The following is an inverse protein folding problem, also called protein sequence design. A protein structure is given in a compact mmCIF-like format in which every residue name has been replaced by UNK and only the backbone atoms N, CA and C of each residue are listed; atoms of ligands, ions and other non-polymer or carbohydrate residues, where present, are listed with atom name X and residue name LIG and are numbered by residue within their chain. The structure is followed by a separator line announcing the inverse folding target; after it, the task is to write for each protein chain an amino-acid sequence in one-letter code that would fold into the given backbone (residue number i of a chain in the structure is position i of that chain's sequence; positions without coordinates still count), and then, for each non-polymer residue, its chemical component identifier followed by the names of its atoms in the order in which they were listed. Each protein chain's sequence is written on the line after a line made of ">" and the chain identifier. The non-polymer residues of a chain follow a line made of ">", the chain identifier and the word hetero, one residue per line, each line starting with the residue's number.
data_IF_152982393009
#
_entry.id   IF_152982393009
#
_cell.length_a   1.000
_cell.length_b   1.000
_cell.length_c   1.000
_cell.angle_alpha   90.00
_cell.angle_beta   90.00
_cell.angle_gamma   90.00
#
_symmetry.space_group_name_H-M   'P 1'
#
loop_
_entity.id
_entity.type
_entity.pdbx_description
1 polymer ?
#
# COMPACT_ATOMS: atom_id res chain seq x y z
N UNK A 1 -39.63 -37.80 -11.47
CA UNK A 1 -39.11 -37.16 -12.67
C UNK A 1 -38.83 -35.79 -12.76
N UNK A 2 -40.40 -34.99 -13.22
CA UNK A 2 -40.53 -33.77 -13.73
C UNK A 2 -40.05 -33.10 -12.59
N UNK A 3 -40.71 -33.49 -11.59
CA UNK A 3 -39.94 -32.32 -9.93
C UNK A 3 -38.83 -32.53 -9.99
N UNK A 4 -38.58 -32.65 -9.86
CA UNK A 4 -36.86 -33.11 -9.36
C UNK A 4 -36.25 -32.14 -10.70
N UNK A 5 -36.70 -32.37 -12.19
CA UNK A 5 -35.98 -31.13 -13.13
C UNK A 5 -36.11 -30.25 -12.50
N UNK A 6 -37.12 -29.36 -12.81
CA UNK A 6 -37.71 -28.28 -11.98
C UNK A 6 -36.86 -27.92 -10.83
N UNK A 7 -36.48 -28.65 -10.07
CA UNK A 7 -35.83 -28.19 -8.82
C UNK A 7 -34.17 -28.05 -9.21
N UNK A 8 -33.68 -28.84 -10.04
CA UNK A 8 -32.77 -28.46 -10.41
C UNK A 8 -32.08 -27.30 -11.46
N UNK A 9 -33.22 -27.09 -12.43
CA UNK A 9 -33.79 -25.56 -12.92
C UNK A 9 -33.71 -24.70 -12.78
N UNK A 10 -34.56 -24.47 -11.46
CA UNK A 10 -34.16 -23.44 -10.64
C UNK A 10 -32.81 -23.39 -9.64
N UNK A 11 -32.38 -24.11 -8.85
CA UNK A 11 -30.97 -24.21 -8.64
C UNK A 11 -30.32 -23.54 -9.37
N UNK A 12 -30.18 -24.02 -10.96
CA UNK A 12 -29.27 -23.65 -12.04
C UNK A 12 -29.11 -21.80 -12.46
N UNK A 13 -30.52 -21.57 -12.37
CA UNK A 13 -30.62 -20.28 -11.86
C UNK A 13 -30.76 -19.42 -10.96
N UNK A 14 -30.51 -19.67 -10.16
CA UNK A 14 -29.90 -18.72 -9.02
C UNK A 14 -28.21 -19.05 -8.50
N UNK A 15 -27.79 -20.11 -9.32
CA UNK A 15 -26.47 -20.10 -9.34
C UNK A 15 -25.65 -19.17 -10.39
N UNK A 16 -26.82 -18.79 -11.43
CA UNK A 16 -26.16 -18.32 -12.53
C UNK A 16 -26.29 -16.46 -12.46
N UNK A 17 -27.01 -16.07 -10.99
CA UNK A 17 -27.03 -14.81 -11.00
C UNK A 17 -25.99 -14.34 -10.84
N UNK A 18 -25.19 -13.07 -11.45
CA UNK A 18 -23.90 -12.47 -11.69
C UNK A 18 -23.74 -11.92 -10.21
N UNK A 19 -22.57 -12.19 -9.17
CA UNK A 19 -22.75 -11.64 -8.47
C UNK A 19 -22.67 -10.41 -8.58
N UNK A 20 -22.96 -9.09 -8.77
CA UNK A 20 -22.74 -7.85 -8.78
C UNK A 20 -21.55 -7.53 -7.74
N UNK A 21 -20.67 -7.53 -8.11
CA UNK A 21 -18.95 -6.74 -7.09
C UNK A 21 -19.35 -5.28 -7.85
N UNK A 22 -20.02 -4.60 -6.88
CA UNK A 22 -19.81 -3.14 -6.98
C UNK A 22 -18.08 -2.67 -7.48
N UNK A 23 -18.18 -2.59 -7.83
CA UNK A 23 -17.02 -1.64 -9.17
C UNK A 23 -17.40 -0.29 -8.20
N UNK A 24 -15.96 -0.39 -6.69
CA UNK A 24 -15.87 1.00 -6.40
C UNK A 24 -14.73 1.61 -7.48
N UNK A 25 -15.31 2.57 -8.44
CA UNK A 25 -15.01 3.71 -8.88
C UNK A 25 -14.67 4.68 -8.41
N UNK A 26 -12.91 4.87 -8.34
CA UNK A 26 -12.41 6.30 -7.14
C UNK A 26 -13.31 7.67 -8.17
N UNK A 27 -13.60 8.66 -7.83
CA UNK A 27 -14.46 9.33 -8.30
C UNK A 27 -13.61 10.99 -7.23
N UNK A 28 -13.02 11.08 -8.02
CA UNK A 28 -12.00 12.74 -7.37
C UNK A 28 -13.37 13.98 -7.65
N UNK A 29 -13.19 14.67 -6.56
CA UNK A 29 -13.31 16.81 -7.10
C UNK A 29 -12.81 17.56 -7.81
N UNK A 30 -12.74 18.28 -8.27
CA UNK A 30 -12.14 19.25 -9.11
C UNK A 30 -11.01 19.71 -8.20
N UNK A 31 -9.56 19.10 -8.98
CA UNK A 31 -8.28 19.25 -8.98
C UNK A 31 -7.59 20.74 -8.10
N UNK A 32 -7.90 21.52 -7.24
CA UNK A 32 -7.42 22.46 -6.62
C UNK A 32 -6.18 23.17 -7.43
N UNK A 33 -5.75 24.43 -7.11
CA UNK A 33 -4.85 25.29 -7.79
C UNK A 33 -3.94 24.27 -7.28
N UNK A 34 -2.38 24.58 -7.70
CA UNK A 34 -1.33 24.82 -7.49
C UNK A 34 -0.64 24.76 -6.04
N UNK A 35 -1.20 26.49 -5.47
CA UNK A 35 -1.17 26.82 -4.11
C UNK A 35 -2.11 26.29 -3.29
N UNK A 36 -3.44 25.98 -3.64
CA UNK A 36 -4.33 25.07 -2.80
C UNK A 36 -3.93 23.92 -2.58
N UNK A 37 -3.85 23.54 -3.39
CA UNK A 37 -2.90 21.58 -3.26
C UNK A 37 -2.00 22.07 -2.25
N UNK A 38 -0.50 22.54 -2.63
CA UNK A 38 0.33 22.74 -1.69
C UNK A 38 0.21 23.09 -0.27
N UNK A 39 -0.76 24.55 -0.10
CA UNK A 39 -1.66 24.47 1.18
C UNK A 39 -1.98 23.30 2.38
N UNK A 40 -3.04 22.37 1.31
CA UNK A 40 -4.07 21.16 1.65
C UNK A 40 -3.26 19.57 2.28
N UNK A 41 -2.25 20.29 1.00
CA UNK A 41 -0.93 18.76 1.36
C UNK A 41 0.55 18.83 2.39
N UNK A 42 0.31 17.60 3.47
CA UNK A 42 1.16 17.72 4.25
C UNK A 42 2.37 17.81 4.13
N UNK A 43 2.84 17.06 2.67
CA UNK A 43 3.91 16.88 1.75
C UNK A 43 4.04 17.07 0.79
N UNK A 44 5.31 18.11 -0.14
CA UNK A 44 4.99 18.39 -1.84
C UNK A 44 6.36 18.36 -1.95
N UNK A 45 7.33 17.44 -2.90
CA UNK A 45 8.66 17.14 -3.04
C UNK A 45 8.22 16.55 -4.52
N UNK A 46 9.54 16.53 -5.40
CA UNK A 46 9.98 15.74 -6.66
C UNK A 46 10.86 14.74 -6.17
N UNK A 47 10.33 13.69 -6.92
CA UNK A 47 11.22 12.63 -6.78
C UNK A 47 11.30 11.56 -7.81
N UNK A 48 12.51 10.39 -7.47
CA UNK A 48 12.22 9.17 -8.23
C UNK A 48 11.76 8.33 -7.51
N UNK A 49 10.72 7.43 -8.26
CA UNK A 49 10.37 5.91 -7.74
C UNK A 49 11.94 5.00 -7.52
N UNK A 50 11.91 4.84 -6.96
CA UNK A 50 13.18 3.37 -6.74
C UNK A 50 12.68 2.06 -6.36
N UNK A 51 11.56 1.88 -5.59
CA UNK A 51 10.70 0.79 -5.48
C UNK A 51 9.36 0.70 -5.12
N UNK A 52 8.52 -0.42 -5.60
CA UNK A 52 7.02 -0.37 -5.50
C UNK A 52 7.14 -1.82 -4.73
N UNK A 53 6.53 -1.89 -3.36
CA UNK A 53 6.07 -3.32 -2.40
C UNK A 53 4.65 -3.15 -2.22
N UNK A 54 3.97 -4.69 -2.54
CA UNK A 54 2.59 -4.61 -2.42
C UNK A 54 2.77 -4.91 -0.62
N UNK A 55 2.05 -4.32 0.30
CA UNK A 55 1.79 -4.24 1.47
C UNK A 55 0.34 -4.05 2.20
N UNK A 56 -0.37 -5.34 2.78
CA UNK A 56 -1.11 -5.33 3.07
C UNK A 56 -2.39 -5.11 2.11
N UNK A 57 -3.33 -3.96 1.86
CA UNK A 57 -4.18 -3.54 1.15
C UNK A 57 -3.48 -2.30 0.41
N UNK A 58 -2.38 -2.04 0.72
CA UNK A 58 -2.12 -0.97 -0.22
C UNK A 58 -0.30 -1.27 -1.05
N UNK A 59 -0.31 -0.59 -1.75
CA UNK A 59 1.18 -0.39 -2.34
C UNK A 59 1.92 0.63 -1.69
N UNK A 60 3.29 0.15 -0.84
CA UNK A 60 4.47 1.17 -0.53
C UNK A 60 5.44 1.34 -1.27
N UNK A 61 5.41 3.05 -1.60
CA UNK A 61 6.36 3.34 -2.47
C UNK A 61 7.88 4.10 -2.05
N UNK A 62 8.59 3.66 -2.34
CA UNK A 62 10.04 3.97 -1.57
C UNK A 62 10.42 5.08 -2.71
N UNK A 63 11.10 6.51 -2.38
CA UNK A 63 11.34 7.86 -3.40
C UNK A 63 12.58 8.31 -3.24
N UNK A 64 13.21 8.55 -4.15
CA UNK A 64 14.70 9.32 -4.09
C UNK A 64 14.21 10.57 -3.92
N UNK A 65 14.05 11.56 -3.23
CA UNK A 65 13.72 12.80 -2.99
C UNK A 65 14.85 13.92 -3.97
N UNK A 66 14.32 14.53 -4.97
CA UNK A 66 15.37 15.52 -5.58
C UNK A 66 15.04 17.34 -4.92
N UNK A 67 13.79 17.60 -4.75
CA UNK A 67 13.85 18.84 -4.49
C UNK A 67 12.01 18.53 -3.22
N UNK A 68 11.88 19.49 -2.78
CA UNK A 68 10.87 19.84 -1.25
C UNK A 68 10.30 21.20 -0.94
N UNK A 69 9.00 21.42 -1.18
CA UNK A 69 8.70 22.18 -1.14
C UNK A 69 7.54 22.58 0.52
N UNK A 70 7.72 21.27 0.86
CA UNK A 70 6.65 21.15 2.21
C UNK A 70 7.23 19.69 2.88
N UNK A 71 7.57 19.51 4.04
CA UNK A 71 6.98 18.43 4.86
C UNK A 71 8.02 17.42 4.67
N UNK A 72 9.28 17.76 3.83
CA UNK A 72 10.21 16.82 3.66
C UNK A 72 11.40 16.93 3.87
N UNK A 73 12.42 15.97 4.90
CA UNK A 73 13.55 16.73 5.56
C UNK A 73 14.68 15.27 5.32
N UNK A 74 14.27 14.48 4.77
CA UNK A 74 14.74 13.28 4.48
C UNK A 74 15.20 12.62 3.32
N UNK A 75 16.77 12.31 2.46
CA UNK A 75 16.59 11.67 0.83
C UNK A 75 15.14 10.87 0.11
N UNK A 76 15.59 10.20 1.63
CA UNK A 76 14.37 8.51 0.79
C UNK A 76 13.39 8.69 2.13
N UNK A 77 12.24 8.82 0.98
CA UNK A 77 10.81 9.07 1.72
C UNK A 77 9.74 7.53 1.24
N UNK A 78 9.08 7.20 2.12
CA UNK A 78 7.52 6.05 1.40
C UNK A 78 6.25 6.51 1.81
N UNK A 79 5.98 6.74 0.52
CA UNK A 79 4.07 7.16 0.63
C UNK A 79 3.40 5.69 -0.08
N UNK A 80 2.60 5.58 0.94
CA UNK A 80 1.54 5.02 0.20
C UNK A 80 0.44 4.93 -0.77
N UNK A 81 -0.02 4.35 -1.26
CA UNK A 81 -1.27 4.67 -2.73
C UNK A 81 -1.87 3.15 -2.82
N UNK A 82 -3.07 3.41 -3.40
CA UNK A 82 -4.10 2.22 -3.85
C UNK A 82 -3.71 1.52 -4.82
N UNK A 83 -3.57 0.21 -5.11
CA UNK A 83 -3.30 -0.91 -6.52
C UNK A 83 -3.77 -0.47 -7.90
N UNK A 84 -4.90 0.54 -7.90
CA UNK A 84 -5.39 0.88 -9.48
C UNK A 84 -6.36 1.92 -8.83
N UNK A 85 -7.06 2.22 -9.93
CA UNK A 85 -7.92 3.16 -10.20
C UNK A 85 -9.09 2.96 -9.20
N UNK A 86 -9.43 1.66 -9.15
CA UNK A 86 -10.67 1.46 -8.37
C UNK A 86 -10.75 1.86 -6.53
N UNK A 87 -9.26 1.91 -6.36
CA UNK A 87 -8.95 1.59 -5.16
C UNK A 87 -8.46 3.63 -5.06
N UNK A 88 -8.56 4.26 -5.70
CA UNK A 88 -7.65 5.64 -5.81
C UNK A 88 -6.19 5.98 -5.79
N UNK A 89 -5.87 4.40 -6.26
CA UNK A 89 -4.31 4.30 -6.89
C UNK A 89 -3.56 5.06 -7.71
N UNK A 90 -2.03 5.63 -7.34
CA UNK A 90 -1.77 5.95 -8.23
C UNK A 90 -1.01 5.39 -9.47
N UNK A 91 -0.52 5.63 -10.53
CA UNK A 91 -0.29 4.84 -11.91
C UNK A 91 1.26 5.34 -11.94
N UNK A 92 2.03 4.82 -10.74
CA UNK A 92 3.24 5.19 -11.14
C UNK A 92 4.04 3.88 -11.04
N UNK A 93 5.44 4.16 -11.60
CA UNK A 93 6.51 3.01 -12.10
C UNK A 93 7.91 3.38 -11.34
N UNK A 94 8.28 2.26 -11.37
CA UNK A 94 10.18 2.38 -10.56
C UNK A 94 10.53 2.84 -11.72
N UNK A 95 11.86 4.17 -11.27
CA UNK A 95 12.83 4.77 -12.06
C UNK A 95 12.22 5.74 -12.98
N UNK A 96 10.61 6.60 -12.85
CA UNK A 96 10.13 7.42 -13.25
C UNK A 96 10.13 8.65 -11.83
N UNK A 97 9.92 9.62 -12.44
CA UNK A 97 9.63 11.12 -11.40
C UNK A 97 8.57 11.52 -11.91
N UNK A 98 8.11 11.71 -10.53
CA UNK A 98 6.62 12.74 -10.18
C UNK A 98 7.28 13.45 -9.30
N UNK A 99 5.86 14.48 -9.47
CA UNK A 99 5.51 15.53 -8.30
C UNK A 99 4.67 15.04 -7.77
N UNK A 100 5.08 14.62 -5.99
CA UNK A 100 3.81 14.26 -5.21
C UNK A 100 3.34 15.42 -4.45
N UNK A 101 2.13 15.47 -4.30
CA UNK A 101 1.29 15.92 -3.29
C UNK A 101 0.66 14.87 -2.20
N UNK A 102 0.99 14.62 -1.04
CA UNK A 102 1.38 13.75 -0.17
C UNK A 102 0.30 14.17 0.96
N UNK A 103 -0.96 13.33 1.91
CA UNK A 103 -0.85 14.03 2.99
C UNK A 103 -0.89 12.26 3.93
N UNK A 104 -0.55 13.34 5.02
CA UNK A 104 -0.65 12.13 6.68
C UNK A 104 -1.92 11.78 6.90
N UNK A 105 -2.22 11.00 7.19
CA UNK A 105 -3.03 9.69 7.55
C UNK A 105 -2.77 9.06 9.02
N UNK A 106 -2.15 9.82 9.72
CA UNK A 106 -1.86 9.08 10.86
C UNK A 106 -3.23 9.74 11.95
N UNK A 107 -3.90 8.83 12.26
CA UNK A 107 -5.04 8.83 12.86
C UNK A 107 -4.14 9.40 14.39
N UNK A 108 -3.47 10.03 15.20
CA UNK A 108 -2.63 9.95 16.24
C UNK A 108 -1.90 9.31 16.59
N UNK A 109 -1.37 8.31 15.82
CA UNK A 109 -0.14 7.24 16.35
C UNK A 109 1.16 8.15 15.37
N UNK A 110 2.06 8.07 16.44
CA UNK A 110 3.41 8.57 16.26
C UNK A 110 4.06 8.00 14.71
N UNK A 111 3.33 7.05 14.32
CA UNK A 111 3.66 6.57 12.42
C UNK A 111 3.20 6.65 12.08
N UNK A 112 3.27 8.27 11.67
CA UNK A 112 1.89 8.44 10.71
C UNK A 112 2.75 8.56 9.19
N UNK A 113 1.77 7.92 7.98
CA UNK A 113 2.42 7.85 6.41
C UNK A 113 2.07 8.38 5.81
N UNK A 114 2.51 9.24 4.94
CA UNK A 114 2.17 9.96 4.25
C UNK A 114 1.52 9.04 2.81
N UNK A 115 -0.24 9.61 2.14
CA UNK A 115 -0.73 8.81 1.14
C UNK A 115 -0.81 9.75 -0.02
N UNK A 116 -1.02 9.34 -1.16
CA UNK A 116 -1.10 9.85 -2.37
C UNK A 116 -1.73 9.07 -3.05
N UNK A 117 -3.06 9.77 -3.91
CA UNK A 117 -4.19 9.33 -4.90
C UNK A 117 -4.54 10.09 -6.02
N UNK A 118 -4.67 9.48 -6.93
CA UNK A 118 -5.47 9.70 -8.07
C UNK A 118 -6.19 11.31 -7.74
N UNK A 119 -6.55 11.73 -6.81
CA UNK A 119 -7.16 12.85 -6.35
C UNK A 119 -5.92 13.83 -5.88
N UNK A 120 -5.44 13.56 -5.72
CA UNK A 120 -3.76 14.85 -5.36
C UNK A 120 -3.59 15.49 -6.66
N UNK A 121 -2.80 16.68 -6.75
CA UNK A 121 -2.14 16.97 -7.70
C UNK A 121 -1.10 15.92 -8.60
N UNK A 122 -0.79 15.13 -7.48
CA UNK A 122 0.07 13.81 -8.19
C UNK A 122 0.45 13.44 -9.36
N UNK A 123 1.26 14.33 -9.96
CA UNK A 123 1.62 13.75 -11.55
C UNK A 123 3.05 13.50 -12.18
N UNK A 124 3.30 12.76 -13.30
CA UNK A 124 4.49 12.54 -13.72
C UNK A 124 5.22 13.93 -14.16
N UNK A 125 6.59 13.96 -14.19
CA UNK A 125 7.39 15.17 -13.96
C UNK A 125 7.09 15.80 -15.32
N UNK A 126 7.42 15.28 -16.02
CA UNK A 126 6.93 15.79 -17.53
C UNK A 126 5.98 16.58 -17.97
N UNK A 127 4.79 16.03 -16.87
CA UNK A 127 3.53 16.62 -16.96
C UNK A 127 3.11 18.00 -15.79
N UNK A 128 4.23 17.97 -14.85
CA UNK A 128 4.31 19.10 -13.66
C UNK A 128 5.05 20.34 -14.51
N UNK A 129 4.99 20.44 -15.47
CA UNK A 129 5.68 22.14 -15.95
C UNK A 129 5.50 23.36 -15.25
N UNK A 130 3.95 23.10 -15.25
CA UNK A 130 3.05 24.13 -14.68
C UNK A 130 3.39 24.26 -13.01
N UNK A 131 3.02 23.14 -12.79
CA UNK A 131 2.94 23.59 -11.03
C UNK A 131 4.50 23.76 -10.82
N UNK A 132 5.74 22.98 -11.14
CA UNK A 132 7.09 23.63 -10.71
C UNK A 132 7.48 24.63 -11.16
N UNK A 133 6.91 25.27 -12.47
CA UNK A 133 6.81 26.80 -12.50
C UNK A 133 6.42 27.92 -11.02
N UNK A 134 4.96 27.38 -10.95
CA UNK A 134 4.48 27.66 -9.52
C UNK A 134 4.81 28.13 -8.16
N UNK A 135 5.26 26.59 -8.29
CA UNK A 135 5.61 26.21 -7.05
C UNK A 135 7.40 27.61 -6.39
N UNK A 136 8.38 27.51 -7.36
CA UNK A 136 9.26 27.94 -7.53
C UNK A 136 10.73 27.00 -7.03
N UNK A 137 11.76 27.90 -6.69
CA UNK A 137 12.81 26.66 -5.92
C UNK A 137 12.49 26.21 -4.81
N UNK A 138 12.60 24.75 -4.50
CA UNK A 138 12.42 24.41 -3.55
C UNK A 138 13.55 23.84 -2.51
N UNK A 139 13.65 23.21 -1.53
CA UNK A 139 14.71 22.83 -0.90
C UNK A 139 15.16 21.65 -1.65
N UNK A 140 16.80 21.16 -1.70
CA UNK A 140 17.76 20.37 -2.58
C UNK A 140 18.57 19.68 -1.16
N UNK A 141 18.65 20.12 -0.43
CA UNK A 141 19.71 19.70 0.46
C UNK A 141 19.21 18.74 1.45
N UNK A 142 18.95 17.41 1.47
CA UNK A 142 18.34 16.29 2.67
C UNK A 142 19.09 15.69 3.46
N UNK A 143 18.85 15.20 4.52
CA UNK A 143 19.32 14.22 5.94
C UNK A 143 19.35 12.98 5.17
N UNK A 144 20.26 11.95 5.03
CA UNK A 144 20.61 10.67 5.11
C UNK A 144 19.60 10.03 5.81
N UNK A 145 18.54 9.07 5.06
CA UNK A 145 17.72 8.63 6.35
C UNK A 145 18.85 7.48 6.43
N UNK A 146 18.53 7.28 7.91
CA UNK A 146 19.53 6.38 8.68
C UNK A 146 18.62 4.84 8.29
N UNK A 147 19.38 3.97 7.83
CA UNK A 147 18.19 2.55 7.69
C UNK A 147 18.04 2.70 9.17
N UNK A 148 16.05 2.39 9.19
CA UNK A 148 16.02 2.19 10.90
C UNK A 148 15.98 0.62 10.11
N UNK A 149 16.68 -0.13 10.92
CA UNK A 149 16.74 -1.46 11.55
C UNK A 149 15.71 -2.48 11.70
N UNK A 150 14.72 -2.56 11.75
CA UNK A 150 13.98 -3.35 11.55
C UNK A 150 14.35 -4.28 11.56
N UNK A 151 15.20 -5.06 12.13
CA UNK A 151 15.77 -6.03 12.30
C UNK A 151 14.47 -7.15 12.81
N UNK A 152 14.22 -8.22 11.91
CA UNK A 152 13.13 -9.11 11.70
C UNK A 152 13.07 -10.08 13.39
N UNK A 153 12.57 -9.72 13.99
CA UNK A 153 12.33 -10.26 15.61
C UNK A 153 11.24 -11.69 15.70
N UNK A 154 10.83 -11.85 14.28
CA UNK A 154 9.46 -12.65 14.38
C UNK A 154 9.85 -13.80 13.99
N UNK A 155 11.11 -14.36 13.50
CA UNK A 155 11.20 -15.47 12.94
C UNK A 155 12.09 -16.65 14.05
N UNK A 156 12.45 -16.25 15.26
CA UNK A 156 12.98 -17.05 16.38
C UNK A 156 12.55 -17.72 17.12
N UNK A 157 11.31 -17.93 17.12
CA UNK A 157 10.10 -18.25 18.23
C UNK A 157 9.21 -19.84 17.43
N UNK A 158 9.35 -19.32 16.00
CA UNK A 158 8.22 -20.15 15.30
C UNK A 158 8.97 -21.94 15.90
N UNK A 159 10.11 -22.18 15.55
CA UNK A 159 11.24 -23.22 14.67
C UNK A 159 10.88 -23.86 16.70
N UNK A 160 11.00 -23.47 17.68
CA UNK A 160 10.90 -24.41 18.85
C UNK A 160 9.75 -25.01 19.25
N UNK A 161 8.71 -24.18 18.34
CA UNK A 161 7.32 -24.69 18.96
C UNK A 161 7.13 -26.08 18.26
N UNK A 162 7.82 -26.29 16.81
CA UNK A 162 7.14 -27.26 15.68
C UNK A 162 8.23 -28.40 16.34
N UNK A 163 8.94 -28.17 16.25
CA UNK A 163 10.01 -29.22 17.12
C UNK A 163 9.25 -30.27 18.62
N UNK A 164 9.06 -29.10 19.10
CA UNK A 164 8.25 -29.64 20.51
C UNK A 164 6.73 -30.25 20.53
N UNK A 165 6.50 -30.17 19.69
CA UNK A 165 4.83 -30.42 18.82
C UNK A 165 4.83 -32.12 18.40
N UNK A 166 6.55 -32.09 17.44
CA UNK A 166 6.70 -33.62 17.01
C UNK A 166 7.40 -34.35 17.50
N UNK A 167 8.00 -34.03 18.78
CA UNK A 167 8.34 -35.18 19.85
C UNK A 167 7.23 -35.26 20.78
N UNK A 168 6.22 -34.52 21.26
CA UNK A 168 4.97 -35.16 22.09
C UNK A 168 4.04 -35.87 21.23
N UNK A 169 3.89 -35.61 19.89
CA UNK A 169 3.45 -36.50 19.07
C UNK A 169 4.14 -37.72 19.32
N UNK A 170 5.29 -38.00 18.64
CA UNK A 170 5.73 -39.00 18.86
C UNK A 170 5.88 -40.10 20.20
N UNK A 171 5.81 -39.43 21.31
CA UNK A 171 5.97 -40.11 22.85
C UNK A 171 4.83 -40.40 22.79
N UNK A 172 3.32 -39.90 22.68
CA UNK A 172 2.03 -40.33 22.59
C UNK A 172 1.96 -41.71 21.93
N UNK A 173 2.30 -41.76 20.50
CA UNK A 173 2.64 -42.78 19.25
C UNK A 173 3.31 -43.94 20.20
N UNK A 174 3.93 -43.87 21.40
CA UNK A 174 5.06 -44.82 21.69
C UNK A 174 4.15 -45.03 23.10
N UNK A 175 3.64 -44.67 23.87
CA UNK A 175 2.92 -44.61 24.90
C UNK A 175 1.81 -45.88 24.51
N UNK A 176 1.32 -45.70 23.59
CA UNK A 176 -0.08 -46.17 23.15
C UNK A 176 0.10 -47.50 22.26
N UNK A 177 1.48 -47.61 21.57
CA UNK A 177 2.13 -48.56 20.69
C UNK A 177 2.36 -49.53 21.66
N UNK A 178 2.68 -49.55 22.89
CA UNK A 178 3.54 -50.15 23.94
C UNK A 178 2.26 -50.46 25.26
N UNK A 179 1.27 -49.61 25.21
CA UNK A 179 0.07 -50.60 25.86
C UNK A 179 -1.07 -51.90 24.77
N UNK A 180 -0.76 -51.58 23.80
CA UNK A 180 -0.86 -52.14 22.63
C UNK A 180 -0.69 -53.98 22.30
N UNK A 181 0.81 -54.16 23.04
CA UNK A 181 0.86 -55.34 23.19
C UNK A 181 1.19 -55.70 24.46
#
# INVERSE_FOLDING_TARGET
>A
VKRIGILLSVFLLVWSMPLERKARACSCMELPSVSEAKEQSDAVFLGTVTDIADVNIQREVTIDVREAWKGVETKTIKIYTGFNDGDCGLPIETGESYLFYANDFSEGNDDGFLTSTICTRTTAEANAMEDLKELGAGKKEFTQAEPSSSADSHSRWIIPSILGSIVFLFILYWIISKKRN
#
